data_IF_612691227453
#
_entry.id   IF_612691227453
#
_cell.length_a   1.000
_cell.length_b   1.000
_cell.length_c   1.000
_cell.angle_alpha   90.00
_cell.angle_beta   90.00
_cell.angle_gamma   90.00
#
_symmetry.space_group_name_H-M   'P 1'
#
loop_
_entity.id
_entity.type
_entity.pdbx_description
1 polymer ?
#
# COMPACT_ATOMS: atom_id res chain seq x y z
N UNK A 1 -4.18 -39.70 1.93
CA UNK A 1 -3.97 -38.08 1.69
C UNK A 1 -3.09 -37.49 1.44
N UNK A 2 -2.83 -37.06 0.56
CA UNK A 2 -1.79 -36.00 -0.05
C UNK A 2 -1.71 -34.45 0.40
N UNK A 3 -1.14 -34.52 1.57
CA UNK A 3 -0.72 -33.39 2.01
C UNK A 3 0.37 -32.29 1.00
N UNK A 4 -0.64 -31.41 0.45
CA UNK A 4 0.56 -30.75 -0.36
C UNK A 4 0.97 -29.72 0.19
N UNK A 5 2.54 -29.46 0.16
CA UNK A 5 3.20 -28.92 0.72
C UNK A 5 2.72 -27.69 0.93
N UNK A 6 3.15 -26.23 2.39
CA UNK A 6 2.24 -25.03 1.63
C UNK A 6 3.34 -24.34 0.84
N UNK A 7 2.92 -23.39 -0.36
CA UNK A 7 3.67 -23.06 -1.31
C UNK A 7 4.29 -21.98 -0.38
N UNK A 8 5.32 -22.04 -0.26
CA UNK A 8 6.41 -20.60 0.47
C UNK A 8 6.37 -19.79 -0.25
N UNK A 9 5.67 -18.21 0.20
CA UNK A 9 6.12 -17.22 -0.45
C UNK A 9 7.41 -16.71 -0.38
N UNK A 10 8.10 -15.88 -1.48
CA UNK A 10 9.06 -15.36 -0.85
C UNK A 10 9.49 -15.08 0.44
N UNK A 11 10.60 -15.75 0.81
CA UNK A 11 10.87 -15.17 2.88
C UNK A 11 10.97 -16.23 3.67
N UNK A 12 10.58 -17.77 2.97
CA UNK A 12 10.30 -18.97 4.02
C UNK A 12 9.13 -18.91 4.30
N UNK A 13 8.21 -18.01 4.50
CA UNK A 13 6.69 -18.07 5.26
C UNK A 13 5.95 -18.47 4.47
N UNK A 14 4.73 -19.32 4.99
CA UNK A 14 3.56 -19.92 4.40
C UNK A 14 2.43 -18.79 3.53
N UNK A 15 2.52 -19.01 2.35
CA UNK A 15 1.16 -17.89 1.60
C UNK A 15 0.13 -17.86 2.39
N UNK A 16 -0.50 -18.63 3.04
CA UNK A 16 -1.62 -18.60 3.49
C UNK A 16 -1.58 -17.63 5.24
N UNK A 17 -0.05 -18.20 5.64
CA UNK A 17 0.12 -17.05 6.81
C UNK A 17 0.06 -15.40 6.17
N UNK A 18 0.77 -15.60 5.26
CA UNK A 18 1.13 -13.74 4.98
C UNK A 18 -0.54 -13.20 4.47
N UNK A 19 -0.86 -14.07 3.73
CA UNK A 19 -2.48 -13.37 3.48
C UNK A 19 -3.02 -13.29 4.61
N UNK A 20 -3.03 -13.93 5.68
CA UNK A 20 -3.76 -13.77 6.65
C UNK A 20 -3.75 -12.50 7.30
N UNK A 21 -2.16 -12.59 7.89
CA UNK A 21 -1.53 -11.53 8.15
C UNK A 21 -1.96 -10.28 7.41
N UNK A 22 -1.80 -10.17 6.41
CA UNK A 22 -2.57 -9.18 5.27
C UNK A 22 -3.80 -8.64 5.50
N UNK A 23 -4.96 -9.35 5.52
CA UNK A 23 -6.12 -9.29 5.65
C UNK A 23 -6.50 -8.92 6.99
N UNK A 24 -5.42 -9.64 8.24
CA UNK A 24 -5.96 -8.44 9.40
C UNK A 24 -5.18 -7.31 9.63
N UNK A 25 -4.00 -7.04 8.88
CA UNK A 25 -3.51 -5.53 9.15
C UNK A 25 -4.48 -4.93 8.24
N UNK A 26 -4.72 -4.85 7.18
CA UNK A 26 -6.03 -4.40 6.46
C UNK A 26 -7.26 -4.07 7.28
N UNK A 27 -7.97 -4.87 8.32
CA UNK A 27 -9.12 -4.68 8.83
C UNK A 27 -8.61 -4.24 10.31
N UNK A 28 -7.32 -4.00 10.75
CA UNK A 28 -6.87 -3.22 11.91
C UNK A 28 -6.98 -1.56 11.19
N UNK A 29 -6.41 -1.56 10.28
CA UNK A 29 -6.12 -0.39 9.63
C UNK A 29 -7.60 0.03 8.94
N UNK A 30 -8.65 -0.42 8.61
CA UNK A 30 -9.76 0.09 8.63
C UNK A 30 -10.59 0.28 10.03
N UNK A 31 -10.51 -0.09 10.78
CA UNK A 31 -11.20 0.11 12.37
C UNK A 31 -10.20 0.47 13.15
N UNK A 32 -9.51 1.90 12.71
CA UNK A 32 -9.18 2.73 13.59
C UNK A 32 -7.72 2.66 14.34
N UNK A 33 -7.57 0.84 14.17
CA UNK A 33 -6.46 0.34 15.43
C UNK A 33 -5.27 1.05 14.74
N UNK A 34 -4.78 1.76 14.72
CA UNK A 34 -3.15 1.96 13.57
C UNK A 34 -2.28 1.65 14.84
N UNK A 35 -2.25 1.46 15.69
CA UNK A 35 -1.03 0.70 16.29
C UNK A 35 -0.54 -0.43 16.10
N UNK A 36 -1.85 -1.50 15.78
CA UNK A 36 -1.83 -2.87 15.49
C UNK A 36 -1.60 -3.01 13.84
N UNK A 37 -1.91 -2.17 12.99
CA UNK A 37 -2.11 -2.02 12.08
C UNK A 37 -0.61 -1.79 11.47
N UNK A 38 0.18 -0.94 12.02
CA UNK A 38 1.33 -0.58 11.90
C UNK A 38 2.43 -1.74 12.07
N UNK A 39 1.84 -2.43 13.30
CA UNK A 39 2.70 -3.47 14.03
C UNK A 39 2.36 -4.45 13.16
N UNK A 40 1.28 -4.89 12.70
CA UNK A 40 1.57 -6.13 11.42
C UNK A 40 1.95 -5.67 10.24
N UNK A 41 1.91 -4.35 9.32
CA UNK A 41 2.59 -4.10 8.40
C UNK A 41 4.07 -4.08 8.42
N UNK A 42 4.85 -3.74 9.51
CA UNK A 42 6.23 -3.49 10.05
C UNK A 42 6.61 -5.38 9.53
N UNK A 43 6.15 -5.90 10.66
CA UNK A 43 5.56 -7.64 10.37
C UNK A 43 6.12 -8.07 8.75
N UNK A 44 4.94 -7.34 8.10
CA UNK A 44 4.84 -7.77 6.30
C UNK A 44 5.76 -7.55 5.75
N UNK A 45 6.46 -6.43 6.34
CA UNK A 45 7.33 -5.94 5.39
C UNK A 45 8.87 -6.44 5.09
N UNK A 46 8.96 -7.00 6.50
CA UNK A 46 10.11 -7.97 6.98
C UNK A 46 10.17 -9.16 6.30
N UNK A 47 9.01 -10.00 6.17
CA UNK A 47 8.35 -10.98 5.46
C UNK A 47 8.57 -11.14 3.96
N UNK A 48 8.05 -9.69 3.40
CA UNK A 48 8.30 -9.81 1.89
C UNK A 48 8.86 -8.29 1.23
N UNK A 49 10.40 -8.12 1.26
CA UNK A 49 10.53 -7.08 0.72
C UNK A 49 10.56 -7.16 -0.50
N UNK A 50 10.69 -5.79 -1.19
CA UNK A 50 9.83 -5.43 -2.35
C UNK A 50 8.61 -4.93 -2.66
N UNK A 51 7.83 -5.65 -1.32
CA UNK A 51 6.10 -5.50 -2.18
C UNK A 51 5.70 -4.49 -1.39
N UNK A 52 4.81 -3.57 -2.18
CA UNK A 52 4.02 -2.39 -1.68
C UNK A 52 2.67 -2.72 -1.00
N UNK A 53 2.40 -3.62 -0.94
CA UNK A 53 1.23 -3.88 -0.36
C UNK A 53 1.30 -3.63 1.64
N UNK A 54 2.53 -3.73 2.09
CA UNK A 54 2.68 -3.58 3.69
C UNK A 54 2.40 -1.71 3.50
N UNK A 55 3.42 -1.06 2.63
CA UNK A 55 3.71 0.22 2.67
C UNK A 55 2.13 0.90 2.61
N UNK A 56 1.54 0.46 1.85
CA UNK A 56 -0.09 0.74 1.62
C UNK A 56 -0.41 0.63 2.50
N UNK A 57 -1.30 -0.80 3.40
CA UNK A 57 -1.52 -0.78 4.52
C UNK A 57 -0.97 0.24 5.92
N UNK A 58 0.47 0.47 5.68
CA UNK A 58 0.47 1.37 6.82
C UNK A 58 0.12 3.01 6.50
N UNK A 59 0.33 3.12 5.06
CA UNK A 59 -0.32 4.41 4.85
C UNK A 59 -1.87 4.58 5.27
N UNK A 60 -2.41 3.72 4.59
CA UNK A 60 -4.03 3.48 5.08
C UNK A 60 -4.56 3.48 6.74
N UNK A 61 -3.25 3.13 7.15
CA UNK A 61 -3.45 2.67 9.19
C UNK A 61 -3.36 4.69 9.57
N UNK A 62 -2.41 5.72 8.76
CA UNK A 62 -2.36 6.73 8.88
C UNK A 62 -3.32 7.65 8.10
N UNK A 63 -3.82 7.09 7.36
CA UNK A 63 -5.11 8.09 6.26
C UNK A 63 -6.25 8.09 7.38
N UNK A 64 -6.74 6.92 7.58
CA UNK A 64 -7.99 6.60 8.55
C UNK A 64 -7.83 6.88 9.93
N UNK A 65 -6.42 7.38 9.95
CA UNK A 65 -6.34 8.40 11.67
C UNK A 65 -6.06 9.30 11.70
N UNK A 66 -6.59 10.21 10.42
CA UNK A 66 -6.31 11.52 10.15
C UNK A 66 -4.96 12.10 10.16
N UNK A 67 -3.94 11.51 9.72
CA UNK A 67 -2.61 11.71 9.42
C UNK A 67 -1.97 11.29 7.72
N UNK A 68 -2.80 11.95 6.57
CA UNK A 68 -2.58 12.11 5.64
C UNK A 68 -1.24 12.36 5.37
N UNK A 69 -0.59 13.41 6.03
CA UNK A 69 0.57 14.02 5.66
C UNK A 69 2.02 12.73 6.21
N UNK A 70 1.64 12.04 7.49
CA UNK A 70 2.31 10.43 7.35
C UNK A 70 2.14 10.01 6.45
N UNK A 71 1.36 9.59 5.49
CA UNK A 71 1.12 8.55 4.71
C UNK A 71 1.96 8.91 3.68
N UNK A 72 1.28 9.94 3.19
CA UNK A 72 2.23 10.65 2.13
C UNK A 72 3.64 10.44 2.20
N UNK A 73 4.79 11.13 3.27
CA UNK A 73 5.83 10.73 3.92
C UNK A 73 5.98 9.08 3.36
N UNK A 74 5.68 8.16 4.00
CA UNK A 74 5.78 6.60 4.04
C UNK A 74 5.87 6.24 2.45
N UNK A 75 5.09 6.20 1.94
CA UNK A 75 5.09 5.99 0.59
C UNK A 75 6.29 6.66 -0.60
N UNK A 76 6.13 8.09 -0.27
CA UNK A 76 7.09 8.61 -1.39
C UNK A 76 8.73 8.15 -0.41
N UNK A 77 8.93 8.56 1.01
CA UNK A 77 10.60 8.08 0.88
C UNK A 77 10.54 6.88 1.27
N UNK A 78 9.67 5.91 2.08
CA UNK A 78 10.04 4.52 2.18
C UNK A 78 9.59 3.60 0.76
N UNK A 79 8.40 3.40 0.77
CA UNK A 79 8.13 2.85 0.12
C UNK A 79 8.70 2.88 -1.90
N UNK A 80 8.28 3.75 -2.03
CA UNK A 80 8.54 3.81 -3.76
C UNK A 80 10.76 3.99 -3.87
N UNK A 81 11.01 4.28 -3.00
CA UNK A 81 12.91 3.46 -2.85
C UNK A 81 12.68 2.33 -2.55
N UNK A 82 12.38 1.46 -2.00
CA UNK A 82 12.24 -0.22 -1.26
C UNK A 82 10.99 -1.36 -2.22
N UNK A 83 10.34 -0.57 -2.93
CA UNK A 83 9.55 -2.05 -4.12
C UNK A 83 9.93 -1.68 -5.23
N UNK A 84 9.68 -3.00 -5.59
CA UNK A 84 10.05 -3.36 -7.18
C UNK A 84 9.48 -2.88 -7.95
N UNK A 85 9.89 -2.21 -9.12
CA UNK A 85 9.33 -1.31 -10.17
C UNK A 85 8.07 -1.46 -10.40
N UNK A 86 7.77 -2.99 -10.51
CA UNK A 86 6.17 -3.22 -10.97
C UNK A 86 5.26 -2.92 -10.12
N UNK A 87 5.78 -2.70 -8.75
CA UNK A 87 5.06 -2.27 -7.94
C UNK A 87 5.04 -0.83 -7.49
N UNK A 88 5.66 -0.40 -7.75
CA UNK A 88 5.26 1.38 -7.30
C UNK A 88 4.08 2.31 -8.50
N UNK A 89 3.23 1.62 -9.11
CA UNK A 89 2.48 2.21 -9.74
C UNK A 89 1.34 2.52 -8.66
N UNK A 90 1.30 1.42 -7.46
CA UNK A 90 0.63 1.02 -6.81
C UNK A 90 0.50 1.91 -5.47
N UNK A 91 2.35 1.95 -5.27
CA UNK A 91 2.13 2.61 -4.37
C UNK A 91 2.13 4.35 -4.65
N UNK A 92 2.56 4.61 -5.57
CA UNK A 92 2.24 6.07 -6.13
C UNK A 92 0.26 6.21 -6.54
N UNK A 93 -0.15 5.86 -6.84
CA UNK A 93 -1.40 6.27 -6.85
C UNK A 93 -2.14 5.95 -5.15
N UNK A 94 -1.59 5.51 -4.19
CA UNK A 94 -2.03 5.72 -2.91
C UNK A 94 -1.61 7.29 -2.07
N UNK A 95 -0.34 7.30 -2.68
CA UNK A 95 0.38 8.22 -2.53
C UNK A 95 -0.11 9.92 -3.01
N UNK A 96 -0.79 9.27 -4.40
CA UNK A 96 -1.58 11.02 -4.74
C UNK A 96 -2.82 10.81 -3.88
N UNK A 97 -3.68 9.50 -3.28
CA UNK A 97 -4.58 9.47 -2.72
C UNK A 97 -4.03 9.87 -1.14
N UNK A 98 -3.32 10.08 -0.43
CA UNK A 98 -2.91 10.62 0.48
C UNK A 98 -2.95 12.34 0.46
N UNK A 99 -2.12 12.85 -0.62
CA UNK A 99 -1.66 14.02 -1.07
C UNK A 99 -3.11 14.93 -1.30
N UNK A 100 -4.03 14.31 -1.77
CA UNK A 100 -5.51 14.55 -2.04
C UNK A 100 -6.24 14.77 -0.64
N UNK A 101 -6.19 13.57 0.27
CA UNK A 101 -6.38 13.70 1.71
C UNK A 101 -6.28 14.87 2.54
N UNK A 102 -4.81 15.25 2.51
CA UNK A 102 -3.74 16.19 2.86
C UNK A 102 -4.20 17.73 2.51
N UNK A 103 -4.85 17.80 1.55
CA UNK A 103 -5.34 19.45 0.86
C UNK A 103 -4.10 19.37 0.06
N UNK A 104 -3.29 18.75 -0.77
CA UNK A 104 -2.09 19.00 -1.39
C UNK A 104 -2.32 18.84 -3.31
N UNK A 105 -3.31 19.36 -3.90
CA UNK A 105 -3.81 19.04 -4.68
C UNK A 105 -2.85 19.13 -5.90
N UNK A 106 -1.99 19.70 -6.00
CA UNK A 106 -1.05 19.98 -7.00
C UNK A 106 0.19 18.94 -7.00
N UNK A 107 0.33 18.39 -5.57
CA UNK A 107 1.42 17.37 -5.99
C UNK A 107 0.43 15.70 -6.17
N UNK A 108 -0.77 16.30 -5.49
CA UNK A 108 -1.30 14.57 -5.97
C UNK A 108 -1.56 15.01 -7.77
N UNK A 109 -1.89 16.10 -8.27
CA UNK A 109 -1.91 15.78 -9.59
C UNK A 109 -0.67 15.19 -10.33
N UNK A 110 0.48 15.74 -9.91
CA UNK A 110 2.07 15.20 -10.08
C UNK A 110 2.11 13.61 -9.73
N UNK A 111 1.71 13.38 -8.44
CA UNK A 111 1.84 12.04 -8.28
C UNK A 111 1.08 10.73 -9.34
N UNK A 112 -0.54 11.41 -9.89
CA UNK A 112 -1.16 11.08 -10.65
C UNK A 112 -0.60 10.68 -12.14
N UNK A 113 0.83 11.89 -12.71
CA UNK A 113 0.77 11.93 -14.23
C UNK A 113 1.90 10.58 -14.08
N UNK A 114 2.53 10.34 -12.76
CA UNK A 114 3.65 9.53 -12.50
C UNK A 114 3.00 7.97 -12.56
N UNK A 115 1.70 7.66 -12.64
CA UNK A 115 0.63 6.02 -12.98
C UNK A 115 0.42 6.36 -14.05
N UNK A 116 0.83 5.35 -14.90
CA UNK A 116 0.51 5.01 -16.50
C UNK A 116 -0.71 4.32 -16.58
N UNK A 117 -1.68 4.97 -18.08
CA UNK A 117 -2.89 4.76 -18.28
C UNK A 117 -3.10 3.50 -18.10
N UNK A 118 -1.89 2.50 -18.70
CA UNK A 118 -1.49 1.00 -19.20
C UNK A 118 -0.74 0.17 -18.22
N UNK A 119 -0.66 0.85 -17.01
CA UNK A 119 -0.35 0.28 -15.83
C UNK A 119 -1.00 -1.01 -15.86
N UNK A 120 -0.16 -2.07 -15.46
CA UNK A 120 -0.65 -3.85 -15.43
C UNK A 120 -1.68 -3.70 -13.88
N UNK A 121 -1.56 -2.82 -12.89
CA UNK A 121 -2.08 -3.05 -11.78
C UNK A 121 -3.78 -2.04 -12.33
N UNK A 122 -4.76 -2.93 -12.87
CA UNK A 122 -6.10 -2.02 -13.22
C UNK A 122 -6.76 -1.21 -11.86
N UNK A 123 -6.32 -1.81 -10.64
CA UNK A 123 -6.98 -1.10 -9.46
C UNK A 123 -5.94 0.10 -9.32
N UNK A 124 -4.91 0.38 -9.57
CA UNK A 124 -3.86 1.51 -9.81
C UNK A 124 -4.51 2.78 -10.42
N UNK A 125 -5.05 2.20 -11.70
CA UNK A 125 -5.43 2.89 -12.90
C UNK A 125 -6.86 3.32 -12.69
N UNK A 126 -7.58 2.47 -11.81
CA UNK A 126 -9.09 2.74 -11.47
C UNK A 126 -9.58 3.93 -10.64
N UNK A 127 -8.47 3.70 -9.31
CA UNK A 127 -8.39 4.96 -8.09
C UNK A 127 -7.63 5.97 -8.70
N UNK A 128 -6.55 6.22 -10.12
CA UNK A 128 -5.87 7.50 -10.51
C UNK A 128 -7.34 8.06 -11.12
N UNK A 129 -8.02 7.25 -12.19
CA UNK A 129 -8.88 8.10 -12.99
C UNK A 129 -9.89 8.54 -11.54
N UNK A 130 -10.23 8.10 -10.99
CA UNK A 130 -11.54 8.56 -9.83
C UNK A 130 -10.61 9.68 -9.11
N UNK A 131 -9.91 9.82 -8.57
CA UNK A 131 -8.46 11.30 -8.43
C UNK A 131 -8.82 12.56 -9.04
N UNK A 132 -8.16 11.70 -10.67
CA UNK A 132 -8.52 13.04 -11.33
C UNK A 132 -10.00 13.73 -11.23
N UNK A 133 -10.63 12.80 -11.43
CA UNK A 133 -12.14 13.48 -11.36
C UNK A 133 -12.92 14.31 -10.13
N UNK A 134 -11.89 13.87 -8.90
CA UNK A 134 -11.86 14.45 -7.81
C UNK A 134 -11.45 15.79 -7.45
N UNK A 135 -10.35 16.48 -7.92
CA UNK A 135 -9.41 17.49 -8.10
C UNK A 135 -10.44 18.64 -8.95
#
# INVERSE_FOLDING_TARGET
>A
MSTAAPTTAAGGFPADLVRLLTEIGYFAAGSGRTAQALAIMEGLKAMRPGRSAAYIGIALAHMNAGRPAEAARVLREEALPAVAPDEADAARVFLALALHLDGRPRECAEALDLVPADSADADAVKLAKTLREAL
#
